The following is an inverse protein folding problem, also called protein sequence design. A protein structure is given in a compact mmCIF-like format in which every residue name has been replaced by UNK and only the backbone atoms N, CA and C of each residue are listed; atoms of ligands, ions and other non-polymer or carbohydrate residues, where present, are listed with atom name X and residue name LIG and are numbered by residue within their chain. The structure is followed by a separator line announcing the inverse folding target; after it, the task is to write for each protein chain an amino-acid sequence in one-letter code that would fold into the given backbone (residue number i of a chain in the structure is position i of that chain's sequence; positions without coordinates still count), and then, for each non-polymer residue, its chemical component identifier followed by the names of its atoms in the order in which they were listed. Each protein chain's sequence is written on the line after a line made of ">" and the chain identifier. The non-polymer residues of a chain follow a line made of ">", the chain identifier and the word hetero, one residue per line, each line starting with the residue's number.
data_IF_106842913968
#
_entry.id   IF_106842913968
#
_cell.length_a   1.000
_cell.length_b   1.000
_cell.length_c   1.000
_cell.angle_alpha   90.00
_cell.angle_beta   90.00
_cell.angle_gamma   90.00
#
_symmetry.space_group_name_H-M   'P 1'
#
loop_
_entity.id
_entity.type
_entity.pdbx_description
1 polymer ?
#
# COMPACT_ATOMS: atom_id res chain seq x y z
N UNK A 1 -50.54 -37.32 33.51
CA UNK A 1 -50.60 -37.80 32.14
C UNK A 1 -50.84 -36.68 30.96
N UNK A 2 -50.56 -36.57 29.81
CA UNK A 2 -51.41 -35.24 28.90
C UNK A 2 -50.26 -34.05 28.66
N UNK A 3 -49.14 -34.43 27.71
CA UNK A 3 -48.63 -33.09 27.15
C UNK A 3 -49.49 -32.40 26.34
N UNK A 4 -49.62 -31.04 26.29
CA UNK A 4 -49.57 -30.12 25.26
C UNK A 4 -49.20 -29.50 24.54
N UNK A 5 -49.04 -30.34 23.05
CA UNK A 5 -48.55 -30.07 22.20
C UNK A 5 -48.29 -28.57 21.31
N UNK A 6 -46.65 -28.18 21.24
CA UNK A 6 -47.10 -27.05 20.71
C UNK A 6 -47.27 -26.89 19.27
N UNK A 7 -48.26 -26.04 18.48
CA UNK A 7 -48.80 -26.25 17.52
C UNK A 7 -47.65 -24.91 16.40
N UNK A 8 -47.45 -25.65 15.24
CA UNK A 8 -45.98 -24.79 14.52
C UNK A 8 -46.01 -23.42 14.53
N UNK A 9 -44.88 -22.75 14.48
CA UNK A 9 -44.77 -21.42 13.93
C UNK A 9 -44.41 -21.42 12.51
N UNK A 10 -45.87 -20.65 12.22
CA UNK A 10 -45.66 -20.61 10.78
C UNK A 10 -44.63 -19.05 10.38
N UNK A 11 -43.65 -19.76 9.25
CA UNK A 11 -42.71 -19.11 8.72
C UNK A 11 -43.49 -18.00 7.96
N UNK A 12 -42.93 -16.71 8.05
CA UNK A 12 -43.40 -15.08 7.35
C UNK A 12 -42.92 -15.64 5.76
N UNK A 13 -43.34 -16.10 5.10
CA UNK A 13 -42.63 -16.66 3.35
C UNK A 13 -42.58 -15.03 2.86
N UNK A 14 -41.65 -14.79 2.26
CA UNK A 14 -41.05 -13.62 1.51
C UNK A 14 -42.07 -13.26 0.53
N UNK A 15 -42.28 -11.76 0.66
CA UNK A 15 -42.94 -11.17 -0.29
C UNK A 15 -42.14 -10.70 -1.37
N UNK A 16 -43.05 -11.30 -2.51
CA UNK A 16 -42.20 -10.79 -3.73
C UNK A 16 -42.04 -9.02 -4.16
N UNK A 17 -40.27 -8.85 -4.23
CA UNK A 17 -40.01 -7.60 -4.61
C UNK A 17 -40.19 -7.74 -6.06
N UNK A 18 -40.99 -6.58 -6.55
CA UNK A 18 -41.23 -6.21 -7.69
C UNK A 18 -39.62 -4.74 -7.61
N UNK A 19 -39.10 -4.95 -9.15
CA UNK A 19 -38.23 -4.08 -8.93
C UNK A 19 -38.79 -2.84 -9.95
N UNK A 20 -38.26 -1.63 -9.33
CA UNK A 20 -38.43 0.13 -9.48
C UNK A 20 -40.19 0.66 -8.82
N UNK A 21 -40.25 0.37 -7.80
CA UNK A 21 -41.00 1.52 -6.65
C UNK A 21 -39.95 1.98 -5.77
N UNK A 22 -39.98 3.00 -5.46
CA UNK A 22 -38.75 3.59 -3.89
C UNK A 22 -39.35 2.79 -2.91
N UNK A 23 -39.23 1.96 -2.40
CA UNK A 23 -39.35 1.10 -1.23
C UNK A 23 -38.92 1.96 -0.23
N UNK A 24 -38.66 2.57 -0.13
CA UNK A 24 -38.57 3.73 1.46
C UNK A 24 -39.63 5.06 1.77
N UNK A 25 -40.25 4.54 2.64
CA UNK A 25 -40.80 6.20 3.15
C UNK A 25 -39.89 7.35 3.10
N UNK A 26 -39.97 8.52 2.58
CA UNK A 26 -39.63 9.65 2.09
C UNK A 26 -39.85 9.87 3.89
N UNK A 27 -38.58 10.43 4.51
CA UNK A 27 -38.66 10.42 6.19
C UNK A 27 -39.66 11.89 6.08
N UNK A 28 -40.25 11.93 6.94
CA UNK A 28 -41.64 12.85 7.06
C UNK A 28 -40.51 14.34 7.86
N UNK A 29 -41.00 14.80 7.42
CA UNK A 29 -40.39 16.45 7.54
C UNK A 29 -39.97 16.79 8.87
N UNK A 30 -40.54 16.34 10.00
CA UNK A 30 -39.99 16.17 11.29
C UNK A 30 -38.56 15.68 11.66
N UNK A 31 -38.74 14.23 10.93
CA UNK A 31 -37.64 13.22 11.02
C UNK A 31 -36.43 14.31 9.45
N UNK A 32 -36.40 14.74 9.11
CA UNK A 32 -35.43 15.29 8.25
C UNK A 32 -35.01 16.75 9.12
N UNK A 33 -36.00 17.75 9.28
CA UNK A 33 -34.97 18.47 9.93
C UNK A 33 -34.90 18.19 11.85
N UNK A 34 -35.34 17.28 12.26
CA UNK A 34 -34.67 16.60 13.53
C UNK A 34 -33.13 16.19 13.04
N UNK A 35 -32.89 15.53 12.10
CA UNK A 35 -31.40 14.88 10.85
C UNK A 35 -31.14 16.19 11.06
N UNK A 36 -31.29 16.95 10.43
CA UNK A 36 -30.54 18.63 10.13
C UNK A 36 -30.26 18.83 11.23
N UNK A 37 -31.07 19.04 12.41
CA UNK A 37 -30.28 20.09 13.53
C UNK A 37 -29.70 19.25 14.27
N UNK A 38 -29.48 17.77 14.46
CA UNK A 38 -28.74 16.76 14.64
C UNK A 38 -27.12 16.76 14.21
N UNK A 39 -27.00 16.82 12.92
CA UNK A 39 -25.81 17.12 12.00
C UNK A 39 -25.47 18.87 12.05
N UNK A 40 -26.36 19.65 12.50
CA UNK A 40 -25.89 21.28 12.83
C UNK A 40 -25.59 21.43 14.18
N UNK A 41 -25.94 20.38 15.15
CA UNK A 41 -25.12 20.56 16.60
C UNK A 41 -24.15 20.49 16.91
N UNK A 42 -23.50 21.83 16.94
CA UNK A 42 -21.60 21.58 17.77
C UNK A 42 -21.57 20.90 18.64
N UNK A 43 -20.18 20.43 18.96
CA UNK A 43 -20.51 19.56 19.86
C UNK A 43 -20.11 20.28 20.78
N UNK A 44 -20.83 19.69 22.04
CA UNK A 44 -21.05 20.45 23.47
C UNK A 44 -20.26 20.32 24.81
N UNK A 45 -19.19 19.01 24.02
CA UNK A 45 -18.42 18.83 25.61
C UNK A 45 -16.85 18.25 25.12
N UNK A 46 -15.96 18.48 25.73
CA UNK A 46 -14.64 18.30 25.34
C UNK A 46 -14.58 16.56 24.64
N UNK A 47 -15.09 15.83 25.47
CA UNK A 47 -15.07 14.57 25.02
C UNK A 47 -15.74 14.18 23.41
N UNK A 48 -17.34 14.83 23.07
CA UNK A 48 -17.01 14.97 21.74
C UNK A 48 -16.53 15.11 20.66
N UNK A 49 -15.95 16.57 20.93
CA UNK A 49 -14.95 17.25 20.19
C UNK A 49 -13.76 15.91 19.98
N UNK A 50 -12.79 15.54 20.97
CA UNK A 50 -12.08 14.47 20.89
C UNK A 50 -12.76 13.27 20.03
N UNK A 51 -13.89 12.80 20.25
CA UNK A 51 -14.14 11.63 19.67
C UNK A 51 -14.20 11.95 17.98
N UNK A 52 -14.90 13.36 17.79
CA UNK A 52 -15.34 13.49 16.41
C UNK A 52 -13.55 13.78 15.61
N UNK A 53 -12.75 14.74 16.20
CA UNK A 53 -11.53 14.97 15.51
C UNK A 53 -10.35 13.44 15.30
N UNK A 54 -11.18 12.46 16.47
CA UNK A 54 -10.47 10.97 16.11
C UNK A 54 -11.32 10.43 14.95
N UNK A 55 -12.74 10.46 15.14
CA UNK A 55 -13.11 9.88 13.92
C UNK A 55 -12.80 10.39 12.18
N UNK A 56 -12.79 11.92 12.23
CA UNK A 56 -11.71 13.04 11.32
C UNK A 56 -10.28 12.50 10.95
N UNK A 57 -9.86 12.73 11.50
CA UNK A 57 -8.31 12.03 11.62
C UNK A 57 -8.19 10.37 11.01
N UNK A 58 -9.20 9.68 11.77
CA UNK A 58 -9.28 8.14 10.98
C UNK A 58 -9.53 8.29 8.94
N UNK A 59 -10.90 8.96 9.20
CA UNK A 59 -11.13 9.08 7.86
C UNK A 59 -9.76 10.09 6.39
N UNK A 60 -9.44 10.83 7.73
CA UNK A 60 -8.87 11.38 6.65
C UNK A 60 -7.68 10.72 6.36
N UNK A 61 -6.77 9.77 7.31
CA UNK A 61 -5.81 8.79 7.23
C UNK A 61 -6.46 7.70 6.41
N UNK A 62 -7.79 6.97 6.21
CA UNK A 62 -8.30 6.09 5.40
C UNK A 62 -8.44 6.69 3.83
N UNK A 63 -8.86 7.83 3.54
CA UNK A 63 -8.65 8.92 2.45
C UNK A 63 -7.08 8.70 1.72
N UNK A 64 -6.51 9.28 2.36
CA UNK A 64 -4.72 9.29 2.36
C UNK A 64 -4.28 8.20 1.70
N UNK A 65 -4.68 7.40 2.57
CA UNK A 65 -4.50 5.82 2.26
C UNK A 65 -4.91 5.39 1.24
N UNK A 66 -6.27 5.34 0.90
CA UNK A 66 -6.73 4.97 -0.22
C UNK A 66 -6.27 5.27 -1.43
N UNK A 67 -6.35 7.36 -1.96
CA UNK A 67 -5.48 8.03 -2.82
C UNK A 67 -4.09 7.17 -2.87
N UNK A 68 -3.44 7.09 -1.95
CA UNK A 68 -2.04 6.71 -2.23
C UNK A 68 -2.39 5.03 -2.49
N UNK A 69 -2.99 4.21 -2.65
CA UNK A 69 -3.38 2.80 -3.51
C UNK A 69 -3.89 2.83 -4.88
N UNK A 70 -4.85 4.03 -5.07
CA UNK A 70 -5.51 4.28 -5.94
C UNK A 70 -4.27 5.14 -7.09
N UNK A 71 -3.54 5.72 -6.43
CA UNK A 71 -2.26 6.42 -7.02
C UNK A 71 -2.26 7.24 -7.86
N UNK A 72 -3.20 8.47 -7.27
CA UNK A 72 -3.15 10.36 -7.65
C UNK A 72 -2.63 10.26 -6.73
N UNK A 73 -1.14 11.10 -7.21
CA UNK A 73 -0.16 12.25 -7.05
C UNK A 73 -0.45 13.27 -5.84
N UNK A 74 -1.98 13.35 -5.69
CA UNK A 74 -1.86 14.72 -5.06
C UNK A 74 -1.81 13.94 -3.21
N UNK A 75 -2.19 13.06 -3.03
CA UNK A 75 -2.05 12.00 -1.85
C UNK A 75 -0.73 11.46 -1.58
N UNK A 76 -0.06 12.04 -2.10
CA UNK A 76 1.45 11.44 -2.04
C UNK A 76 2.09 12.37 -1.18
N UNK A 77 3.40 11.72 -0.14
CA UNK A 77 4.39 12.65 0.53
C UNK A 77 4.94 13.92 -0.61
N UNK A 78 5.11 14.93 0.23
CA UNK A 78 6.06 15.63 -0.91
C UNK A 78 7.32 15.43 -1.54
N UNK A 79 7.79 14.18 -0.70
CA UNK A 79 8.78 13.52 -1.09
C UNK A 79 9.16 12.59 -2.10
N UNK A 80 7.56 12.04 -2.31
CA UNK A 80 7.36 11.14 -3.19
C UNK A 80 7.13 11.95 -4.49
N UNK A 81 6.60 12.80 -4.63
CA UNK A 81 5.74 13.50 -5.77
C UNK A 81 7.24 14.26 -6.55
N UNK A 82 6.12 13.67 -7.97
CA UNK A 82 7.27 14.95 -9.08
C UNK A 82 7.10 13.77 -10.13
N UNK A 83 8.03 13.93 -11.12
CA UNK A 83 8.14 13.49 -12.27
C UNK A 83 9.14 12.62 -12.13
N UNK A 84 10.18 13.24 -11.91
CA UNK A 84 11.20 12.47 -11.30
C UNK A 84 11.33 11.24 -10.42
N UNK A 85 10.81 11.56 -9.13
CA UNK A 85 9.95 10.11 -8.59
C UNK A 85 9.29 9.37 -9.16
N UNK A 86 8.49 9.64 -10.09
CA UNK A 86 7.58 8.40 -10.13
C UNK A 86 8.42 7.66 -11.46
N UNK A 87 9.03 8.49 -12.28
CA UNK A 87 10.30 7.53 -13.39
C UNK A 87 11.56 6.60 -12.35
N UNK A 88 11.54 6.96 -10.74
CA UNK A 88 12.40 5.96 -9.87
C UNK A 88 11.34 4.78 -9.49
N UNK A 89 10.17 5.31 -9.25
CA UNK A 89 9.29 4.27 -8.74
C UNK A 89 9.06 3.29 -9.87
N UNK A 90 8.53 3.85 -10.99
CA UNK A 90 7.85 2.34 -12.10
C UNK A 90 9.69 1.90 -12.88
N UNK A 91 10.63 2.70 -12.47
CA UNK A 91 12.25 2.27 -12.98
C UNK A 91 12.15 0.62 -12.38
N UNK A 92 12.04 0.77 -10.81
CA UNK A 92 13.08 0.36 -9.39
C UNK A 92 12.12 -0.89 -9.17
N UNK A 93 10.72 -0.55 -9.80
CA UNK A 93 9.67 -1.27 -9.26
C UNK A 93 9.35 -2.43 -11.19
N UNK A 94 9.56 -2.63 -11.75
CA UNK A 94 9.63 -3.02 -12.58
C UNK A 94 10.41 -4.15 -13.29
N UNK A 95 11.59 -4.39 -12.22
CA UNK A 95 12.80 -4.65 -12.14
C UNK A 95 11.96 -6.14 -11.17
N UNK A 96 12.72 -7.26 -11.29
CA UNK A 96 13.04 -8.11 -10.71
C UNK A 96 13.88 -7.75 -9.02
N UNK A 97 12.86 -7.53 -8.11
CA UNK A 97 13.49 -7.61 -6.63
C UNK A 97 14.44 -8.60 -6.14
N UNK A 98 15.78 -8.38 -6.44
CA UNK A 98 16.63 -8.88 -5.77
C UNK A 98 16.43 -9.25 -4.60
N UNK A 99 15.76 -8.37 -3.46
CA UNK A 99 16.09 -8.65 -1.89
C UNK A 99 15.01 -9.61 -1.69
N UNK A 100 13.74 -9.93 -2.26
CA UNK A 100 13.27 -10.85 -2.05
C UNK A 100 13.81 -12.60 -2.65
N UNK A 101 14.78 -12.33 -2.83
CA UNK A 101 15.85 -13.12 -3.41
C UNK A 101 16.44 -13.55 -1.64
N UNK A 102 17.03 -12.47 -1.50
CA UNK A 102 18.41 -12.32 -0.19
C UNK A 102 17.99 -13.38 0.47
N UNK A 103 16.49 -12.88 1.22
CA UNK A 103 15.81 -14.10 2.20
C UNK A 103 16.01 -15.26 2.11
N UNK A 104 15.95 -15.55 0.82
CA UNK A 104 15.51 -17.36 0.92
C UNK A 104 17.47 -17.53 1.52
N UNK A 105 18.31 -17.21 0.73
CA UNK A 105 19.48 -16.99 0.55
C UNK A 105 20.00 -17.05 1.69
N UNK A 106 19.73 -16.20 2.57
CA UNK A 106 20.19 -16.05 3.94
C UNK A 106 19.81 -16.93 4.87
N UNK A 107 18.36 -17.43 4.85
CA UNK A 107 18.10 -18.92 5.43
C UNK A 107 18.40 -19.84 5.05
N UNK A 108 19.03 -20.33 3.61
CA UNK A 108 19.78 -21.59 3.37
C UNK A 108 21.27 -21.92 3.89
N UNK A 109 21.53 -20.02 3.97
CA UNK A 109 23.04 -19.94 4.66
C UNK A 109 22.93 -20.20 6.05
N UNK A 110 22.13 -19.67 6.80
CA UNK A 110 21.76 -20.25 8.33
C UNK A 110 21.79 -21.21 8.62
N UNK A 111 20.71 -22.51 7.88
CA UNK A 111 20.46 -23.46 7.94
C UNK A 111 21.89 -24.37 7.41
N UNK A 112 22.63 -24.43 6.86
CA UNK A 112 23.43 -24.91 6.86
C UNK A 112 24.83 -24.80 7.61
N UNK A 113 24.95 -23.50 8.27
CA UNK A 113 26.19 -23.20 9.75
C UNK A 113 25.47 -23.90 10.50
N UNK A 114 23.76 -24.16 11.06
CA UNK A 114 23.81 -24.81 12.22
C UNK A 114 23.59 -26.11 12.28
N UNK A 115 24.03 -26.99 10.86
CA UNK A 115 24.11 -28.17 11.05
C UNK A 115 25.41 -28.86 11.79
N UNK A 116 26.05 -28.19 12.28
CA UNK A 116 27.54 -28.96 13.20
C UNK A 116 28.49 -29.33 12.60
N UNK A 117 28.68 -29.53 11.02
CA UNK A 117 29.37 -30.33 10.31
C UNK A 117 30.56 -28.54 10.21
N UNK A 118 31.79 -28.19 9.87
CA UNK A 118 32.70 -27.67 10.29
C UNK A 118 32.93 -27.10 8.64
N UNK A 119 32.47 -28.06 7.63
CA UNK A 119 32.34 -28.05 5.85
C UNK A 119 31.36 -27.34 5.85
N UNK A 120 30.31 -27.36 6.19
CA UNK A 120 29.14 -26.82 5.77
C UNK A 120 29.15 -25.29 6.18
N UNK A 121 29.43 -25.07 7.98
CA UNK A 121 29.77 -23.91 8.22
C UNK A 121 30.13 -23.02 7.70
N UNK A 122 31.54 -23.58 6.69
CA UNK A 122 31.92 -22.79 6.14
C UNK A 122 31.57 -22.42 4.89
N UNK A 123 30.59 -23.19 4.06
CA UNK A 123 30.26 -23.13 2.95
C UNK A 123 28.95 -21.68 3.45
N UNK A 124 28.17 -21.80 4.13
CA UNK A 124 27.58 -20.95 4.90
C UNK A 124 28.13 -19.78 5.28
N UNK A 125 29.38 -19.78 5.60
CA UNK A 125 29.94 -18.21 5.95
C UNK A 125 30.13 -17.73 4.28
N UNK A 126 30.68 -18.85 3.17
CA UNK A 126 30.80 -18.18 1.49
C UNK A 126 29.84 -17.92 1.30
N UNK A 127 28.54 -18.54 1.28
CA UNK A 127 27.35 -18.48 0.93
C UNK A 127 26.31 -16.93 1.26
N UNK A 128 26.92 -16.49 2.64
CA UNK A 128 26.38 -15.35 3.34
C UNK A 128 27.39 -14.29 2.50
N UNK A 129 28.62 -14.21 2.76
CA UNK A 129 29.66 -13.28 1.88
C UNK A 129 29.24 -12.92 0.72
N UNK A 130 28.82 -14.12 0.08
CA UNK A 130 28.91 -13.81 -1.46
C UNK A 130 27.06 -13.08 -1.92
N UNK A 131 25.97 -13.42 -1.32
CA UNK A 131 25.40 -12.88 -0.68
C UNK A 131 25.32 -11.06 -0.74
N UNK A 132 26.02 -10.67 0.52
CA UNK A 132 26.35 -9.65 0.38
C UNK A 132 26.52 -8.84 -0.67
N UNK A 133 27.65 -9.43 -0.78
CA UNK A 133 28.29 -8.68 -2.51
C UNK A 133 27.78 -8.79 -3.64
N UNK A 134 26.69 -9.73 -3.50
CA UNK A 134 25.43 -9.40 -4.56
C UNK A 134 24.52 -8.07 -4.80
N UNK A 135 24.47 -8.30 -3.08
CA UNK A 135 23.15 -7.29 -3.65
C UNK A 135 24.45 -5.66 -3.04
N UNK A 136 25.65 -5.50 -2.62
CA UNK A 136 26.46 -4.22 -3.11
C UNK A 136 26.62 -4.18 -4.85
N UNK A 137 26.65 -4.99 -5.24
CA UNK A 137 26.85 -5.28 -7.00
C UNK A 137 25.94 -4.68 -7.47
N UNK A 138 24.52 -5.38 -7.00
CA UNK A 138 23.55 -4.96 -7.61
C UNK A 138 22.65 -3.59 -7.59
N UNK A 139 23.14 -3.44 -5.76
CA UNK A 139 22.68 -1.87 -5.37
C UNK A 139 23.70 -0.62 -6.51
N UNK A 140 25.28 -1.20 -6.58
CA UNK A 140 25.91 -0.27 -7.31
C UNK A 140 25.12 0.09 -8.61
N UNK A 141 24.93 -0.88 -9.67
CA UNK A 141 24.77 -1.30 -10.88
C UNK A 141 23.04 -0.31 -10.81
N UNK A 142 22.03 -0.76 -10.22
CA UNK A 142 21.35 0.36 -9.93
C UNK A 142 21.47 1.21 -10.20
N UNK A 143 22.30 2.06 -9.00
CA UNK A 143 22.55 3.18 -8.74
C UNK A 143 23.00 4.21 -10.48
N UNK A 144 23.91 3.18 -10.91
CA UNK A 144 24.92 3.75 -12.28
C UNK A 144 23.40 4.00 -13.33
N UNK A 145 22.60 2.58 -13.32
CA UNK A 145 21.41 2.93 -14.22
C UNK A 145 20.46 3.91 -14.09
N UNK A 146 20.45 3.94 -13.18
CA UNK A 146 19.40 5.18 -12.90
C UNK A 146 19.50 6.46 -12.86
N UNK A 147 20.70 6.83 -12.82
CA UNK A 147 21.64 8.24 -13.22
C UNK A 147 21.98 8.02 -14.68
N UNK A 148 21.88 7.20 -15.04
CA UNK A 148 22.17 7.54 -16.56
C UNK A 148 20.86 7.69 -17.34
N UNK A 149 19.70 7.13 -17.04
CA UNK A 149 18.26 7.04 -17.51
C UNK A 149 17.94 8.67 -17.33
N UNK A 150 18.07 8.72 -15.67
CA UNK A 150 17.83 10.36 -15.21
C UNK A 150 18.15 11.34 -16.16
N UNK A 151 19.89 11.18 -16.59
CA UNK A 151 20.53 12.51 -17.28
C UNK A 151 19.76 12.37 -18.38
N UNK A 152 19.00 11.11 -19.24
CA UNK A 152 18.74 11.52 -20.65
C UNK A 152 17.78 11.79 -20.89
N UNK A 153 16.79 11.47 -19.59
CA UNK A 153 15.28 12.02 -19.58
C UNK A 153 14.53 12.95 -18.98
N UNK A 154 15.56 13.69 -18.53
CA UNK A 154 15.05 14.79 -17.03
C UNK A 154 16.78 15.99 -17.12
N UNK A 155 17.21 16.12 -18.19
CA UNK A 155 18.30 17.49 -18.25
C UNK A 155 18.18 18.34 -16.83
N UNK A 156 16.79 18.83 -17.31
CA UNK A 156 16.63 19.93 -16.85
C UNK A 156 16.37 19.93 -15.04
N UNK A 157 16.16 18.69 -14.85
CA UNK A 157 15.43 18.31 -13.64
C UNK A 157 16.74 18.40 -12.21
N UNK A 158 16.44 18.61 -10.93
CA UNK A 158 17.54 19.45 -9.79
C UNK A 158 17.18 16.93 -9.52
N UNK A 159 18.36 16.38 -9.88
CA UNK A 159 18.64 15.28 -9.68
C UNK A 159 19.35 15.23 -7.67
N UNK A 160 18.65 16.13 -7.03
CA UNK A 160 19.13 16.13 -5.96
C UNK A 160 18.45 15.21 -4.90
N UNK A 161 18.85 14.20 -4.26
CA UNK A 161 18.36 13.33 -3.41
C UNK A 161 17.13 12.04 -4.02
N UNK A 162 18.01 11.69 -5.90
CA UNK A 162 17.33 11.08 -6.23
C UNK A 162 18.37 9.44 -6.14
N UNK A 163 19.23 9.70 -6.01
CA UNK A 163 20.29 8.64 -5.05
C UNK A 163 19.71 7.49 -3.60
N UNK A 164 19.53 8.60 -2.81
CA UNK A 164 19.26 8.61 -1.71
C UNK A 164 18.08 7.28 -1.91
N UNK A 165 16.87 8.28 -2.23
CA UNK A 165 15.20 7.87 -2.75
C UNK A 165 15.29 6.05 -3.75
N UNK A 166 16.59 5.96 -4.43
CA UNK A 166 16.27 5.02 -5.28
C UNK A 166 16.98 3.91 -4.08
N UNK A 167 17.82 4.07 -3.39
CA UNK A 167 18.52 3.48 -2.72
C UNK A 167 17.55 2.73 -1.54
N UNK A 168 16.76 3.71 -0.97
CA UNK A 168 16.00 3.49 0.38
C UNK A 168 14.68 2.70 -0.24
N UNK A 169 13.87 2.63 -1.48
CA UNK A 169 13.53 2.54 -2.10
C UNK A 169 13.17 0.62 -2.60
N UNK A 170 14.82 0.77 -3.24
CA UNK A 170 15.68 -1.06 -3.72
C UNK A 170 15.71 -1.67 -2.28
N UNK A 171 15.58 -1.14 -0.96
CA UNK A 171 15.80 -2.07 0.21
C UNK A 171 14.59 -2.38 0.12
N UNK A 172 13.48 -1.93 0.61
CA UNK A 172 11.98 -1.91 0.32
C UNK A 172 11.60 -3.12 -0.12
N UNK A 173 10.87 -4.28 0.86
CA UNK A 173 10.10 -5.67 0.20
C UNK A 173 8.98 -4.58 -0.93
N UNK A 174 8.73 -5.16 -1.96
CA UNK A 174 8.16 -4.89 -2.72
C UNK A 174 6.71 -4.68 -2.49
N UNK A 175 5.48 -5.52 -1.44
CA UNK A 175 4.67 -5.77 -1.30
C UNK A 175 4.52 -4.83 -0.39
N UNK A 176 5.18 -3.66 0.61
CA UNK A 176 4.93 -2.66 1.41
C UNK A 176 5.70 -1.96 0.64
N UNK A 177 5.65 -1.33 -0.52
CA UNK A 177 5.98 -0.27 -1.09
C UNK A 177 4.71 0.30 -1.56
N UNK A 178 4.31 1.83 -1.09
CA UNK A 178 3.54 2.43 -0.87
C UNK A 178 4.05 3.54 -0.80
N UNK A 179 3.79 4.75 -2.41
CA UNK A 179 2.84 4.52 -3.36
C UNK A 179 3.56 3.28 -4.40
N UNK A 180 2.39 2.52 -5.12
CA UNK A 180 2.69 1.94 -5.93
C UNK A 180 3.09 2.31 -6.95
N UNK A 181 4.13 1.71 -8.31
CA UNK A 181 4.53 1.92 -9.55
C UNK A 181 2.99 1.46 -9.96
N UNK A 182 3.28 2.69 -11.32
CA UNK A 182 2.24 2.50 -12.51
C UNK A 182 2.49 1.60 -13.49
N UNK A 183 3.49 1.26 -13.58
CA UNK A 183 4.21 -0.24 -14.59
C UNK A 183 4.03 -1.39 -13.89
N UNK A 184 4.08 -2.45 -14.08
CA UNK A 184 4.15 -3.95 -14.22
C UNK A 184 5.98 -3.96 -14.47
N UNK A 185 5.65 -5.50 -13.81
CA UNK A 185 7.22 -6.08 -14.10
C UNK A 185 7.07 -6.21 -15.78
N UNK A 186 8.12 -5.84 -16.12
CA UNK A 186 8.54 -6.40 -17.74
C UNK A 186 7.52 -5.39 -18.57
N UNK A 187 6.79 -4.57 -18.10
CA UNK A 187 6.43 -3.36 -19.13
C UNK A 187 7.09 -2.51 -19.66
N UNK A 188 7.26 -1.92 -20.81
CA UNK A 188 7.54 -0.80 -21.33
C UNK A 188 7.84 0.50 -20.64
N UNK A 189 8.91 1.00 -19.93
CA UNK A 189 8.64 2.57 -19.04
C UNK A 189 8.00 3.56 -20.07
N UNK A 190 7.27 4.08 -19.45
CA UNK A 190 6.44 5.43 -20.62
C UNK A 190 7.99 6.33 -20.84
N UNK A 191 7.85 7.06 -21.87
CA UNK A 191 9.06 8.32 -22.69
C UNK A 191 8.77 9.34 -22.12
N UNK A 192 7.20 9.53 -22.01
CA UNK A 192 7.03 11.59 -21.38
C UNK A 192 6.32 11.34 -19.88
N UNK A 193 7.28 11.23 -18.37
CA UNK A 193 6.75 11.62 -17.43
C UNK A 193 6.12 13.16 -16.85
N UNK A 194 6.26 13.60 -17.87
CA UNK A 194 5.77 15.62 -17.36
C UNK A 194 4.57 15.46 -17.73
N UNK A 195 3.10 14.51 -17.90
CA UNK A 195 2.20 14.65 -17.73
C UNK A 195 1.56 14.47 -16.52
#
# INVERSE_FOLDING_TARGET
>A
MFKRTKSPVESPQPTDVKPGGKGRPTPTRKEAEAAAKARNRAPRDKRELAKLQREHRTEQSRKIRQGMKSGDERYFLPRDKGPVRRFIRDFVDARFSIVEMVIPLMLVGLMLGYTGNSALAQASSMILLATVLFVVVDMLLLRFKVRRELKRRFPDEPLKGTTYYTLTRAMQMKFMRLPKARVKIGQPLPEDYHK
#
